data_IF_160058748156
#
_entry.id   IF_160058748156
#
_cell.length_a   1.000
_cell.length_b   1.000
_cell.length_c   1.000
_cell.angle_alpha   90.00
_cell.angle_beta   90.00
_cell.angle_gamma   90.00
#
_symmetry.space_group_name_H-M   'P 1'
#
loop_
_entity.id
_entity.type
_entity.pdbx_description
1 polymer ?
#
# COMPACT_ATOMS: atom_id res chain seq x y z
N UNK A 1 -8.46 -5.17 11.31
CA UNK A 1 -7.89 -6.63 11.91
C UNK A 1 -8.40 -7.60 11.28
N UNK A 2 -9.88 -7.66 11.68
CA UNK A 2 -10.39 -9.04 11.17
C UNK A 2 -10.27 -9.43 9.45
N UNK A 3 -10.31 -8.76 8.51
CA UNK A 3 -9.94 -9.17 7.20
C UNK A 3 -8.65 -9.62 7.26
N UNK A 4 -7.73 -9.04 7.61
CA UNK A 4 -6.34 -9.30 7.83
C UNK A 4 -5.97 -11.23 8.17
N UNK A 5 -7.05 -11.01 9.24
CA UNK A 5 -6.82 -12.51 9.73
C UNK A 5 -7.44 -13.33 9.24
N UNK A 6 -7.84 -12.94 7.78
CA UNK A 6 -8.52 -14.32 7.15
C UNK A 6 -7.81 -14.56 6.16
N UNK A 7 -6.68 -14.35 5.78
CA UNK A 7 -5.62 -13.91 4.94
C UNK A 7 -4.37 -14.82 5.42
N UNK A 8 -3.73 -15.79 4.37
CA UNK A 8 -2.50 -17.11 4.42
C UNK A 8 -1.63 -15.62 5.21
N UNK A 9 -0.85 -16.09 6.20
CA UNK A 9 0.81 -15.48 6.58
C UNK A 9 1.62 -15.09 5.26
N UNK A 10 1.94 -13.88 5.17
CA UNK A 10 2.88 -13.49 4.58
C UNK A 10 2.17 -12.98 2.71
N UNK A 11 0.87 -13.26 2.97
CA UNK A 11 -0.36 -12.78 2.09
C UNK A 11 -0.52 -11.46 1.24
N UNK A 12 -0.31 -10.89 2.33
CA UNK A 12 -1.16 -9.19 2.14
C UNK A 12 0.02 -8.35 2.16
N UNK A 13 0.09 -7.42 1.05
CA UNK A 13 1.20 -6.49 0.73
C UNK A 13 0.51 -5.12 1.04
N UNK A 14 1.54 -4.45 1.98
CA UNK A 14 0.97 -3.05 2.92
C UNK A 14 1.83 -1.92 2.08
N UNK A 15 1.21 -0.88 1.84
CA UNK A 15 1.27 0.54 0.73
C UNK A 15 1.02 1.73 1.67
N UNK A 16 1.84 2.25 1.89
CA UNK A 16 1.82 3.77 3.00
C UNK A 16 3.14 4.85 2.51
N UNK A 17 2.70 5.75 2.21
CA UNK A 17 3.83 6.70 1.89
C UNK A 17 3.60 7.83 2.90
N UNK A 18 3.65 7.39 4.23
CA UNK A 18 3.27 8.86 4.55
C UNK A 18 2.56 9.67 4.88
N UNK A 19 2.67 10.73 6.18
CA UNK A 19 2.37 11.95 6.13
C UNK A 19 2.86 13.11 5.01
N UNK A 20 4.03 13.35 4.95
CA UNK A 20 4.84 14.01 4.73
C UNK A 20 5.52 13.65 2.56
N UNK A 21 5.12 12.26 2.39
CA UNK A 21 5.66 12.42 1.10
C UNK A 21 4.52 12.57 0.29
N UNK A 22 4.31 13.26 -0.92
CA UNK A 22 3.62 13.69 -2.08
C UNK A 22 3.64 12.38 -3.34
N UNK A 23 2.72 11.51 -4.06
CA UNK A 23 2.97 11.11 -4.96
C UNK A 23 2.44 11.61 -5.98
N UNK A 24 2.83 11.64 -7.01
CA UNK A 24 2.40 12.33 -8.44
C UNK A 24 1.29 11.14 -8.54
N UNK A 25 0.67 11.86 -9.80
CA UNK A 25 -0.63 11.46 -10.54
C UNK A 25 -0.53 10.15 -11.07
N UNK A 26 0.67 10.07 -12.27
CA UNK A 26 0.99 9.21 -12.80
C UNK A 26 1.75 8.24 -12.10
N UNK A 27 2.62 8.49 -10.67
CA UNK A 27 2.67 7.32 -9.52
C UNK A 27 1.95 6.60 -8.80
N UNK A 28 0.96 7.26 -8.68
CA UNK A 28 -0.29 6.87 -8.38
C UNK A 28 -0.24 5.55 -8.51
N UNK A 29 -0.82 5.98 -10.23
CA UNK A 29 -1.75 4.97 -11.51
C UNK A 29 -0.76 3.73 -11.56
N UNK A 30 0.59 3.86 -11.86
CA UNK A 30 1.72 2.74 -11.84
C UNK A 30 1.53 1.98 -10.61
N UNK A 31 1.44 2.12 -9.18
CA UNK A 31 1.38 1.51 -8.23
C UNK A 31 -0.13 0.60 -8.30
N UNK A 32 -1.14 1.64 -8.67
CA UNK A 32 -2.22 1.06 -8.68
C UNK A 32 -2.38 -0.07 -9.41
N UNK A 33 -2.07 0.08 -10.83
CA UNK A 33 -1.76 -1.30 -11.48
C UNK A 33 -0.62 -2.12 -11.26
N UNK A 34 0.24 -1.89 -10.76
CA UNK A 34 0.92 -3.10 -10.41
C UNK A 34 0.19 -3.78 -9.28
N UNK A 35 -0.70 -3.32 -8.42
CA UNK A 35 -0.97 -3.96 -7.32
C UNK A 35 -2.05 -4.87 -7.48
N UNK A 36 -2.96 -4.15 -8.84
CA UNK A 36 -3.73 -5.02 -9.66
C UNK A 36 -3.30 -6.18 -10.60
N UNK A 37 -2.21 -6.27 -10.85
CA UNK A 37 -1.38 -6.91 -11.23
C UNK A 37 -0.78 -8.23 -10.64
N UNK A 38 -0.66 -8.01 -9.59
CA UNK A 38 -0.43 -8.89 -8.26
C UNK A 38 -1.58 -9.93 -8.37
N UNK A 39 -1.41 -10.54 -7.65
CA UNK A 39 -2.30 -11.78 -7.51
C UNK A 39 -2.43 -11.55 -6.11
N UNK A 40 -1.55 -10.82 -5.16
CA UNK A 40 -1.67 -10.78 -3.69
C UNK A 40 -3.00 -10.03 -3.06
N UNK A 41 -3.22 -9.94 -1.97
CA UNK A 41 -4.19 -9.19 -1.13
C UNK A 41 -3.12 -8.10 -0.74
N UNK A 42 -4.06 -6.72 -0.76
CA UNK A 42 -3.37 -5.70 -0.46
C UNK A 42 -4.12 -4.80 0.46
N UNK A 43 -3.21 -3.68 1.47
CA UNK A 43 -3.67 -2.69 2.22
C UNK A 43 -2.66 -1.62 1.90
N UNK A 44 -3.66 -0.72 1.12
CA UNK A 44 -2.70 0.45 0.78
C UNK A 44 -3.68 1.58 1.29
N UNK A 45 -2.65 2.60 2.40
CA UNK A 45 -3.45 3.43 2.71
C UNK A 45 -3.26 5.14 2.08
N UNK A 46 -4.35 5.00 1.07
CA UNK A 46 -4.21 6.62 0.59
C UNK A 46 -4.66 7.66 1.54
N UNK A 47 -4.60 8.90 1.47
CA UNK A 47 -5.18 10.26 1.98
C UNK A 47 -6.45 10.72 1.16
N UNK A 48 -7.37 10.80 1.69
CA UNK A 48 -8.40 11.71 1.32
C UNK A 48 -7.92 12.93 -0.20
N UNK A 49 -6.71 13.74 0.18
CA UNK A 49 -6.69 14.30 -0.43
C UNK A 49 -5.85 14.25 -2.13
N UNK A 50 -5.50 12.59 -1.95
CA UNK A 50 -4.65 11.72 -2.62
C UNK A 50 -5.69 11.06 -3.31
N UNK A 51 -6.94 11.09 -2.89
CA UNK A 51 -8.06 9.50 -3.31
C UNK A 51 -8.63 9.98 -5.03
N UNK A 52 -8.49 11.54 -5.49
CA UNK A 52 -8.62 12.01 -6.91
C UNK A 52 -7.34 11.56 -7.75
N UNK A 53 -6.55 11.13 -7.45
CA UNK A 53 -5.13 10.49 -8.36
C UNK A 53 -5.22 9.05 -8.36
N UNK A 54 -6.00 8.27 -7.88
CA UNK A 54 -6.46 6.77 -7.88
C UNK A 54 -6.96 6.80 -9.73
N UNK A 55 -6.42 5.87 -10.28
CA UNK A 55 -7.06 5.13 -11.70
C UNK A 55 -8.30 4.94 -11.48
N UNK A 56 -9.29 5.75 -12.59
CA UNK A 56 -11.22 5.40 -13.02
C UNK A 56 -10.83 3.86 -12.57
N UNK A 57 -11.61 3.21 -11.77
CA UNK A 57 -12.45 1.69 -11.65
C UNK A 57 -11.65 1.11 -10.48
N UNK A 58 -10.48 1.76 -10.45
CA UNK A 58 -9.20 1.44 -9.24
C UNK A 58 -10.30 0.41 -8.08
N UNK A 59 -11.30 0.98 -7.36
CA UNK A 59 -12.08 0.72 -6.08
C UNK A 59 -12.74 -0.74 -7.01
N UNK A 60 -13.70 -0.23 -8.00
CA UNK A 60 -14.51 -1.24 -8.05
C UNK A 60 -13.47 -2.35 -8.77
N UNK A 61 -12.83 -2.23 -9.13
CA UNK A 61 -11.42 -3.41 -9.58
C UNK A 61 -11.43 -4.34 -8.54
N UNK A 62 -10.68 -3.81 -7.22
CA UNK A 62 -10.00 -4.22 -6.20
C UNK A 62 -10.62 -4.36 -5.14
N UNK A 63 -12.13 -4.46 -4.69
CA UNK A 63 -13.39 -4.42 -3.77
C UNK A 63 -13.12 -5.72 -3.21
N UNK A 64 -12.73 -7.11 -3.99
CA UNK A 64 -12.74 -8.36 -3.23
C UNK A 64 -10.99 -8.50 -2.32
N UNK A 65 -9.94 -7.24 -3.01
CA UNK A 65 -8.62 -7.93 -2.84
C UNK A 65 -8.15 -6.81 -1.74
N UNK A 66 -8.76 -5.40 -1.29
CA UNK A 66 -8.75 -4.20 -0.34
C UNK A 66 -9.57 -4.52 0.69
N UNK A 67 -9.16 -3.65 1.67
CA UNK A 67 -10.10 -2.95 3.06
C UNK A 67 -9.83 -1.58 2.96
N UNK A 68 -10.71 -0.49 2.72
CA UNK A 68 -10.49 0.85 3.06
C UNK A 68 -10.18 0.55 4.95
N UNK A 69 -8.92 0.81 4.57
CA UNK A 69 -8.39 1.25 5.83
C UNK A 69 -7.85 1.69 6.75
N UNK A 70 -8.58 2.78 7.15
CA UNK A 70 -8.41 3.95 8.32
C UNK A 70 -8.21 3.24 8.96
N UNK A 71 -6.48 3.41 9.33
CA UNK A 71 -5.69 2.68 10.62
C UNK A 71 -5.81 1.26 11.00
N UNK A 72 -4.23 1.01 11.38
CA UNK A 72 -3.67 -0.12 12.23
C UNK A 72 -2.61 -0.63 11.52
N UNK A 73 -1.54 -1.24 12.46
CA UNK A 73 -0.45 -1.73 12.19
C UNK A 73 -0.42 -2.43 11.11
N UNK A 74 -0.03 -2.86 9.69
CA UNK A 74 0.30 -3.91 8.93
C UNK A 74 1.94 -4.07 8.52
N UNK A 75 2.50 -5.37 8.20
CA UNK A 75 3.50 -5.33 7.93
C UNK A 75 3.90 -5.00 6.60
N UNK A 76 5.21 -3.57 6.79
CA UNK A 76 5.72 -2.57 5.36
C UNK A 76 6.33 -3.48 4.30
N UNK A 77 5.92 -2.87 3.22
CA UNK A 77 6.71 -3.15 1.82
C UNK A 77 7.06 -1.66 1.56
N UNK A 78 8.26 -1.47 2.12
CA UNK A 78 9.07 0.31 1.99
C UNK A 78 9.13 0.31 0.49
N UNK A 79 8.84 1.43 -0.13
CA UNK A 79 9.18 1.93 -1.49
C UNK A 79 10.09 3.19 -1.26
N UNK A 80 11.19 3.14 -0.77
CA UNK A 80 11.60 4.76 -0.72
C UNK A 80 11.91 5.51 -1.73
N UNK A 81 11.09 6.97 -1.14
CA UNK A 81 11.22 8.08 -1.80
C UNK A 81 12.08 9.07 -1.72
N UNK A 82 12.66 9.06 -0.02
CA UNK A 82 13.58 10.23 -0.26
C UNK A 82 14.33 10.19 1.52
N UNK A 83 15.50 10.01 1.73
CA UNK A 83 15.82 10.25 2.99
C UNK A 83 16.33 9.20 3.66
N UNK A 84 15.57 8.59 5.19
CA UNK A 84 15.99 7.70 6.20
C UNK A 84 15.24 6.60 5.74
N UNK A 85 13.83 6.30 4.65
CA UNK A 85 13.73 5.47 4.29
C UNK A 85 14.36 4.13 3.58
N UNK A 86 15.43 4.43 3.48
CA UNK A 86 16.38 3.51 2.99
C UNK A 86 16.95 2.81 3.83
N UNK A 87 17.10 3.53 5.35
CA UNK A 87 17.65 2.72 6.39
C UNK A 87 16.48 2.03 7.13
N UNK A 88 15.49 2.64 7.27
CA UNK A 88 14.09 1.76 7.27
C UNK A 88 14.06 0.66 6.77
N UNK A 89 14.00 0.33 5.36
CA UNK A 89 13.67 -0.57 4.55
C UNK A 89 14.41 -1.25 4.62
N UNK A 90 15.93 -1.25 4.78
CA UNK A 90 16.86 -2.16 5.17
C UNK A 90 16.67 -2.69 6.23
N UNK A 91 16.25 -1.74 7.50
CA UNK A 91 16.20 -2.40 8.93
C UNK A 91 14.94 -3.37 8.66
N UNK A 92 14.10 -3.61 8.12
CA UNK A 92 12.84 -4.43 7.66
C UNK A 92 13.14 -5.25 7.05
N UNK A 93 14.22 -5.48 6.64
CA UNK A 93 14.79 -6.69 6.03
C UNK A 93 15.75 -7.62 6.47
N UNK A 94 16.39 -6.87 7.21
CA UNK A 94 17.49 -7.53 8.43
C UNK A 94 17.16 -8.03 9.50
N UNK A 95 15.75 -7.97 10.09
CA UNK A 95 15.07 -7.69 11.50
C UNK A 95 14.13 -9.08 10.79
N UNK A 96 13.47 -8.86 10.12
CA UNK A 96 12.44 -10.00 9.44
C UNK A 96 12.78 -11.01 9.02
#
# INVERSE_FOLDING_TARGET
MRWLNTKPNGSVVYVSFGSLAEVGVEQMAEIAWGLIGTNAYFLWVVREPEESKLPNNFKHMTREKVLEALGLGVPMVAMPQWADQATNAKHVEDVW
#
